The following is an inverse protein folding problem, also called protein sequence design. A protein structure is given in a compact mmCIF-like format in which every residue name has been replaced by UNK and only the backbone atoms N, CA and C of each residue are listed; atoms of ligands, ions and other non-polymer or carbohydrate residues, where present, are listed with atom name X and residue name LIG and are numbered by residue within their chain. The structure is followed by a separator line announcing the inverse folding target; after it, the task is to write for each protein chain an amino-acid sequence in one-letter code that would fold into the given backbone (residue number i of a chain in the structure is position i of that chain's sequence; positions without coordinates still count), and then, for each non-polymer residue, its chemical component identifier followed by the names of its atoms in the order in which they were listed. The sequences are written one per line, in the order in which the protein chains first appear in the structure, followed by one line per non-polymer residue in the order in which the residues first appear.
data_IF_584852769782
#
_entry.id   IF_584852769782
#
_cell.length_a   1.000
_cell.length_b   1.000
_cell.length_c   1.000
_cell.angle_alpha   90.00
_cell.angle_beta   90.00
_cell.angle_gamma   90.00
#
_symmetry.space_group_name_H-M   'P 1'
#
loop_
_entity.id
_entity.type
_entity.pdbx_description
1 polymer ?
#
# COMPACT_ATOMS: atom_id res chain seq x y z
N UNK A 1 -16.24 8.12 3.98
CA UNK A 1 -17.01 7.49 3.50
C UNK A 1 -16.80 6.09 4.17
N UNK A 2 -17.85 5.56 4.77
CA UNK A 2 -17.91 4.11 6.11
C UNK A 2 -17.43 3.14 5.21
N UNK A 3 -16.69 2.07 5.92
CA UNK A 3 -16.20 0.86 5.19
C UNK A 3 -17.13 0.06 4.74
N UNK A 4 -18.27 -0.33 4.77
CA UNK A 4 -19.26 -0.91 5.31
C UNK A 4 -19.99 -0.55 3.59
N UNK A 5 -19.89 0.38 3.25
CA UNK A 5 -20.63 1.43 2.15
C UNK A 5 -19.78 0.81 1.03
N UNK A 6 -18.88 0.86 1.12
CA UNK A 6 -17.13 0.35 0.14
C UNK A 6 -17.52 -0.28 0.10
N UNK A 7 -17.22 -1.86 1.04
CA UNK A 7 -17.54 -2.91 0.68
C UNK A 7 -18.62 -3.80 -0.36
N UNK A 8 -20.19 -2.67 -0.17
CA UNK A 8 -21.46 -3.10 -0.55
C UNK A 8 -21.44 -2.07 -2.19
N UNK A 9 -20.55 -0.74 -2.49
CA UNK A 9 -20.38 -0.20 -3.71
C UNK A 9 -19.91 -1.22 -4.45
N UNK A 10 -18.66 -2.15 -4.02
CA UNK A 10 -17.63 -2.72 -4.69
C UNK A 10 -17.85 -3.95 -4.65
N UNK A 11 -19.16 -4.65 -4.02
CA UNK A 11 -18.82 -5.69 -4.13
C UNK A 11 -18.15 -6.98 -3.57
N UNK A 12 -16.91 -5.92 -2.64
CA UNK A 12 -15.99 -6.98 -2.40
C UNK A 12 -16.52 -7.79 -1.04
N UNK A 13 -16.11 -8.66 -0.77
CA UNK A 13 -15.97 -9.47 0.57
C UNK A 13 -15.31 -8.78 1.86
N UNK A 14 -15.84 -8.93 3.18
CA UNK A 14 -14.75 -8.68 4.17
C UNK A 14 -13.68 -8.98 4.35
N UNK A 15 -12.83 -9.01 4.72
CA UNK A 15 -11.39 -9.43 4.96
C UNK A 15 -11.93 -10.90 5.82
N UNK A 16 -12.79 -10.33 7.04
CA UNK A 16 -12.90 -11.50 7.96
C UNK A 16 -13.24 -12.81 6.94
N UNK A 17 -13.95 -12.69 6.17
CA UNK A 17 -14.49 -13.76 5.47
C UNK A 17 -13.34 -14.30 3.74
N UNK A 18 -12.84 -13.57 4.29
CA UNK A 18 -11.14 -13.94 2.95
C UNK A 18 -10.35 -14.56 3.88
N UNK A 19 -10.10 -13.84 4.97
CA UNK A 19 -9.33 -14.60 5.93
C UNK A 19 -10.03 -16.35 6.20
N UNK A 20 -11.28 -16.44 6.98
CA UNK A 20 -11.88 -17.38 7.23
C UNK A 20 -12.15 -18.57 6.09
N UNK A 21 -12.10 -18.03 4.76
CA UNK A 21 -12.05 -19.18 3.55
C UNK A 21 -10.66 -19.58 3.70
N UNK A 22 -9.86 -18.57 3.56
CA UNK A 22 -7.86 -18.84 3.57
C UNK A 22 -7.89 -20.02 4.79
N UNK A 23 -8.31 -20.34 6.05
CA UNK A 23 -8.22 -21.01 7.34
C UNK A 23 -8.80 -22.07 7.02
N UNK A 24 -10.10 -22.23 6.22
CA UNK A 24 -10.91 -23.45 6.19
C UNK A 24 -9.91 -23.97 4.76
N UNK A 25 -9.96 -23.39 3.84
CA UNK A 25 -9.38 -24.31 2.28
C UNK A 25 -7.56 -24.90 3.07
N UNK A 26 -7.10 -24.03 3.53
CA UNK A 26 -6.14 -24.79 4.37
C UNK A 26 -6.15 -26.19 5.51
N UNK A 27 -7.34 -26.03 6.06
CA UNK A 27 -7.39 -26.85 6.97
C UNK A 27 -8.31 -28.05 5.89
N UNK A 28 -9.04 -27.93 4.95
CA UNK A 28 -9.59 -28.90 4.18
C UNK A 28 -8.18 -29.68 3.33
N UNK A 29 -7.21 -28.70 3.24
CA UNK A 29 -5.81 -29.11 2.40
C UNK A 29 -5.05 -30.11 3.29
N UNK A 30 -5.06 -30.21 4.64
CA UNK A 30 -4.52 -30.76 6.09
C UNK A 30 -4.82 -32.03 6.35
N UNK A 31 -6.22 -31.66 6.50
CA UNK A 31 -7.23 -32.98 6.93
C UNK A 31 -7.11 -33.98 5.40
N UNK A 32 -7.21 -33.68 4.48
CA UNK A 32 -6.87 -34.62 3.20
C UNK A 32 -5.40 -35.27 3.62
N UNK A 33 -4.13 -34.76 3.81
CA UNK A 33 -3.30 -34.62 3.73
C UNK A 33 -2.90 -36.30 4.52
N UNK A 34 -2.05 -37.35 3.25
CA UNK A 34 -2.45 -38.74 4.13
C UNK A 34 -0.42 -39.00 3.18
N UNK A 35 0.21 -39.32 3.91
CA UNK A 35 1.12 -39.86 3.41
C UNK A 35 1.27 -41.51 1.95
N UNK A 36 1.93 -41.55 1.88
CA UNK A 36 2.36 -42.52 0.66
C UNK A 36 1.54 -44.00 1.21
N UNK A 37 2.00 -44.40 2.67
CA UNK A 37 1.71 -45.11 2.73
C UNK A 37 0.55 -45.30 3.88
N UNK A 38 -0.56 -44.62 3.78
CA UNK A 38 -1.68 -44.18 4.34
C UNK A 38 -2.21 -43.49 5.05
N UNK A 39 -0.88 -43.63 5.87
CA UNK A 39 -1.18 -42.76 7.56
C UNK A 39 -1.46 -41.46 7.46
N UNK A 40 -2.04 -40.23 8.04
CA UNK A 40 -2.13 -38.60 8.38
C UNK A 40 -0.60 -38.53 8.51
N UNK A 41 -0.49 -37.17 7.72
CA UNK A 41 0.49 -36.36 7.67
C UNK A 41 0.96 -36.06 9.18
N UNK A 42 2.05 -35.91 9.04
CA UNK A 42 2.56 -35.00 10.89
C UNK A 42 1.70 -33.68 11.03
N UNK A 43 1.76 -32.81 9.60
CA UNK A 43 0.17 -31.92 10.09
C UNK A 43 -0.89 -31.97 10.48
N UNK A 44 -1.79 -33.10 9.57
CA UNK A 44 -3.04 -33.88 10.47
C UNK A 44 -2.98 -34.21 11.72
N UNK A 45 -1.98 -35.08 12.04
CA UNK A 45 -1.40 -35.19 13.47
C UNK A 45 -1.28 -33.90 14.75
N UNK A 46 -0.75 -33.05 14.22
CA UNK A 46 0.07 -31.69 15.18
C UNK A 46 -1.30 -31.23 15.16
N UNK A 47 -2.46 -31.07 14.33
CA UNK A 47 -3.80 -30.36 14.34
C UNK A 47 -4.03 -30.39 15.26
N UNK A 48 -4.44 -31.42 16.31
CA UNK A 48 -5.42 -32.36 17.37
C UNK A 48 -4.51 -32.58 18.17
N UNK A 49 -2.88 -32.26 18.16
CA UNK A 49 -1.73 -32.65 19.65
C UNK A 49 -2.20 -31.67 20.34
N UNK A 50 -2.18 -32.27 21.55
CA UNK A 50 -1.70 -31.40 22.83
C UNK A 50 -0.68 -32.19 23.89
N UNK A 51 0.01 -31.04 24.16
CA UNK A 51 1.01 -31.78 25.16
C UNK A 51 0.48 -32.20 26.15
N UNK A 52 0.81 -33.31 26.62
CA UNK A 52 0.62 -34.61 28.16
C UNK A 52 0.93 -33.70 28.65
N UNK A 53 0.07 -33.00 30.21
CA UNK A 53 0.49 -32.66 31.42
C UNK A 53 0.92 -31.31 31.38
N UNK A 54 1.29 -30.56 30.04
CA UNK A 54 1.05 -29.31 30.28
C UNK A 54 0.08 -28.05 30.02
N UNK A 55 -0.35 -27.68 31.55
CA UNK A 55 -1.23 -26.31 31.17
C UNK A 55 -0.70 -25.22 30.47
N UNK A 56 -1.34 -24.51 29.49
CA UNK A 56 -0.48 -23.28 29.16
C UNK A 56 -0.38 -22.48 29.47
N UNK A 57 0.12 -21.19 29.66
CA UNK A 57 0.72 -20.34 30.37
C UNK A 57 -0.55 -19.18 30.36
N UNK A 58 -1.44 -19.01 31.46
CA UNK A 58 -2.75 -18.33 31.47
C UNK A 58 -2.15 -17.15 31.26
N UNK A 59 -1.20 -16.63 31.43
CA UNK A 59 -0.62 -15.48 31.30
C UNK A 59 -0.38 -14.35 29.76
N UNK A 60 -0.62 -15.17 28.96
CA UNK A 60 -0.47 -14.21 27.53
C UNK A 60 -1.63 -14.61 27.06
N UNK A 61 -2.35 -13.00 26.99
CA UNK A 61 -3.56 -12.64 26.40
C UNK A 61 -4.11 -13.75 25.00
N UNK A 62 -5.40 -14.51 25.60
CA UNK A 62 -5.48 -15.58 25.05
C UNK A 62 -6.09 -15.16 23.41
N UNK A 63 -5.40 -15.40 22.52
CA UNK A 63 -5.52 -15.81 21.06
C UNK A 63 -5.62 -16.97 21.06
N UNK A 64 -7.18 -17.07 20.62
CA UNK A 64 -7.71 -18.99 20.47
C UNK A 64 -6.55 -19.46 19.24
N UNK A 65 -6.63 -20.73 19.42
CA UNK A 65 -5.99 -21.63 18.89
C UNK A 65 -6.39 -21.50 17.23
N UNK A 66 -5.17 -21.76 16.49
CA UNK A 66 -5.89 -21.85 14.86
C UNK A 66 -6.82 -22.58 15.06
N UNK A 67 -6.62 -24.01 15.48
CA UNK A 67 -8.10 -25.46 15.92
C UNK A 67 -9.17 -24.62 15.75
N UNK A 68 -9.56 -23.77 17.06
CA UNK A 68 -10.20 -22.88 17.90
C UNK A 68 -10.95 -22.21 16.74
N UNK A 69 -9.89 -21.51 15.70
CA UNK A 69 -10.34 -20.20 14.88
C UNK A 69 -11.51 -21.39 13.91
N UNK A 70 -10.95 -22.42 13.29
CA UNK A 70 -11.17 -23.21 12.79
C UNK A 70 -12.69 -24.15 13.13
N UNK A 71 -12.86 -24.09 14.33
CA UNK A 71 -14.46 -24.72 14.24
C UNK A 71 -15.21 -23.75 14.71
N UNK A 72 -14.78 -22.17 15.10
CA UNK A 72 -15.52 -20.95 15.03
C UNK A 72 -16.17 -20.84 13.46
N UNK A 73 -14.97 -21.04 12.62
CA UNK A 73 -15.28 -20.85 11.36
C UNK A 73 -16.34 -21.90 10.96
N UNK A 74 -16.09 -23.21 11.06
CA UNK A 74 -17.14 -24.25 10.85
C UNK A 74 -18.61 -24.26 11.41
N UNK A 75 -18.78 -23.64 12.69
CA UNK A 75 -19.85 -23.67 13.12
C UNK A 75 -20.66 -21.98 12.71
N UNK A 76 -19.67 -21.45 12.36
CA UNK A 76 -20.47 -20.11 12.11
C UNK A 76 -21.12 -20.29 10.64
N UNK A 77 -20.69 -21.25 9.49
CA UNK A 77 -21.17 -21.81 8.31
C UNK A 77 -21.68 -22.70 8.23
N UNK A 78 -21.92 -23.35 9.77
CA UNK A 78 -23.39 -24.15 9.77
C UNK A 78 -22.62 -25.67 8.86
N UNK A 79 -21.43 -25.87 8.89
CA UNK A 79 -21.33 -26.69 8.24
C UNK A 79 -21.10 -28.55 8.97
N UNK A 80 -21.79 -29.43 9.01
CA UNK A 80 -22.01 -30.45 9.74
C UNK A 80 -21.11 -31.44 9.41
N UNK A 81 -20.35 -32.48 10.24
CA UNK A 81 -19.83 -33.23 9.62
C UNK A 81 -18.69 -33.03 8.47
N UNK A 82 -17.48 -32.09 8.91
CA UNK A 82 -17.35 -31.40 7.88
C UNK A 82 -15.93 -32.73 7.84
N UNK A 83 -15.77 -33.89 8.64
CA UNK A 83 -14.64 -34.27 8.54
C UNK A 83 -14.86 -35.66 7.07
N UNK A 84 -16.43 -35.70 6.99
CA UNK A 84 -16.60 -36.22 5.47
C UNK A 84 -16.69 -35.39 5.02
N UNK A 85 -17.07 -34.13 4.51
CA UNK A 85 -17.39 -33.35 3.68
C UNK A 85 -15.97 -33.08 3.16
N UNK A 86 -14.93 -32.92 3.86
CA UNK A 86 -13.60 -32.08 3.13
C UNK A 86 -13.11 -33.25 2.46
N UNK A 87 -13.59 -34.76 2.41
CA UNK A 87 -13.27 -35.95 1.65
C UNK A 87 -14.34 -35.34 -0.24
N UNK A 88 -15.12 -34.21 -0.18
CA UNK A 88 -15.89 -33.89 -0.97
C UNK A 88 -14.99 -32.42 -1.10
N UNK A 89 -14.43 -32.21 -1.93
CA UNK A 89 -13.64 -31.29 -2.35
C UNK A 89 -14.05 -30.34 -2.71
N UNK A 90 -15.55 -30.56 -3.93
CA UNK A 90 -16.08 -29.72 -4.48
C UNK A 90 -17.26 -28.87 -4.09
N UNK A 91 -17.80 -29.94 -2.50
CA UNK A 91 -18.79 -29.41 -1.72
C UNK A 91 -18.16 -28.75 -0.47
N UNK A 92 -16.97 -29.35 -0.30
CA UNK A 92 -16.56 -28.14 0.54
C UNK A 92 -15.77 -27.20 0.26
N UNK A 93 -15.24 -26.79 -1.12
CA UNK A 93 -15.50 -25.34 -1.84
C UNK A 93 -16.76 -24.61 -1.94
N UNK A 94 -17.50 -25.41 -2.36
CA UNK A 94 -18.84 -24.57 -2.42
C UNK A 94 -19.05 -24.39 -0.83
N UNK A 95 -18.87 -24.69 0.22
CA UNK A 95 -19.22 -24.15 1.54
C UNK A 95 -18.53 -23.14 1.85
N UNK A 96 -17.16 -23.43 1.69
CA UNK A 96 -16.18 -22.56 2.45
C UNK A 96 -16.02 -20.67 1.36
N UNK A 97 -16.85 -20.99 0.59
CA UNK A 97 -17.32 -19.87 -0.28
C UNK A 97 -18.27 -19.14 -0.68
N UNK A 98 -19.22 -19.42 0.17
CA UNK A 98 -20.52 -18.70 0.19
C UNK A 98 -20.94 -17.32 0.65
N UNK A 99 -19.90 -16.73 1.40
CA UNK A 99 -19.48 -15.83 1.99
C UNK A 99 -18.57 -14.65 0.98
N UNK A 100 -18.18 -14.84 0.14
CA UNK A 100 -16.65 -14.86 -0.82
C UNK A 100 -16.76 -14.32 -1.82
N UNK A 101 -17.58 -14.61 -2.26
CA UNK A 101 -18.30 -14.24 -3.79
C UNK A 101 -18.14 -12.92 -4.16
N UNK A 102 -17.45 -12.35 -5.37
CA UNK A 102 -17.30 -10.28 -5.72
C UNK A 102 -18.61 -10.74 -6.71
N UNK A 103 -19.40 -10.09 -5.60
CA UNK A 103 -20.99 -9.69 -6.53
C UNK A 103 -20.79 -8.86 -7.28
N UNK A 104 -20.51 -9.19 -8.52
CA UNK A 104 -20.76 -7.33 -9.45
C UNK A 104 -21.82 -6.70 -9.13
N UNK A 105 -21.80 -5.72 -8.55
CA UNK A 105 -22.56 -4.93 -7.57
C UNK A 105 -23.06 -3.38 -8.80
N UNK A 106 -22.21 -3.22 -9.86
CA UNK A 106 -22.56 -2.38 -11.07
C UNK A 106 -22.01 -3.04 -12.05
N UNK A 107 -22.84 -2.99 -13.06
CA UNK A 107 -22.77 -2.94 -14.83
C UNK A 107 -21.90 -2.35 -14.87
N UNK A 108 -21.42 -1.30 -14.43
CA UNK A 108 -20.40 -0.06 -14.78
C UNK A 108 -19.18 0.22 -13.62
N UNK A 109 -18.86 -0.60 -12.96
CA UNK A 109 -17.84 0.23 -12.13
C UNK A 109 -17.12 0.84 -12.83
N UNK A 110 -16.52 0.64 -13.98
CA UNK A 110 -15.63 1.80 -15.03
C UNK A 110 -16.35 3.46 -14.67
N UNK A 111 -17.67 3.48 -14.56
CA UNK A 111 -18.72 5.06 -14.59
C UNK A 111 -18.22 5.83 -13.79
N UNK A 112 -18.01 4.37 -12.32
CA UNK A 112 -18.50 5.13 -11.25
C UNK A 112 -16.66 5.39 -10.58
N UNK A 113 -16.05 4.82 -10.91
CA UNK A 113 -14.27 5.07 -11.05
C UNK A 113 -13.95 6.63 -12.00
N UNK A 114 -14.91 6.75 -13.14
CA UNK A 114 -14.33 7.70 -14.04
C UNK A 114 -15.31 9.15 -13.14
N UNK A 115 -16.34 9.22 -12.62
CA UNK A 115 -16.91 9.88 -12.18
C UNK A 115 -16.52 10.31 -10.83
N UNK A 116 -15.68 9.30 -9.81
CA UNK A 116 -14.57 9.88 -8.32
C UNK A 116 -13.61 10.49 -9.02
N UNK A 117 -12.61 9.96 -10.22
CA UNK A 117 -11.84 10.64 -10.89
C UNK A 117 -12.15 12.04 -11.33
N UNK A 118 -13.27 12.73 -11.88
CA UNK A 118 -13.23 13.77 -12.44
C UNK A 118 -14.08 14.36 -11.24
N UNK A 119 -14.45 14.06 -10.17
CA UNK A 119 -15.03 15.24 -9.17
C UNK A 119 -13.62 15.49 -8.48
N UNK A 120 -12.41 14.32 -7.82
CA UNK A 120 -11.39 14.35 -7.65
C UNK A 120 -10.03 15.51 -8.34
N UNK A 121 -10.37 16.06 -9.68
CA UNK A 121 -9.77 16.50 -10.59
C UNK A 121 -10.45 17.56 -10.53
N UNK A 122 -11.42 17.87 -10.66
CA UNK A 122 -12.31 19.48 -10.26
C UNK A 122 -11.89 19.66 -8.72
N UNK A 123 -12.02 19.53 -7.64
CA UNK A 123 -11.52 19.55 -6.26
C UNK A 123 -10.11 20.11 -6.65
N UNK A 124 -9.36 19.50 -7.39
CA UNK A 124 -7.58 20.08 -7.15
C UNK A 124 -7.75 20.94 -8.17
N UNK A 125 -8.69 21.45 -9.20
CA UNK A 125 -8.78 22.70 -10.08
C UNK A 125 -9.37 23.60 -9.26
N UNK A 126 -10.02 23.58 -8.63
CA UNK A 126 -10.84 24.53 -7.45
C UNK A 126 -10.12 24.93 -6.61
N UNK A 127 -9.09 24.15 -5.56
CA UNK A 127 -7.98 24.38 -4.94
C UNK A 127 -6.83 24.97 -5.48
N UNK A 128 -6.23 24.54 -6.66
CA UNK A 128 -5.34 25.66 -7.69
C UNK A 128 -6.04 26.79 -7.93
N UNK A 129 -7.60 27.30 -8.28
CA UNK A 129 -7.80 28.27 -8.29
C UNK A 129 -8.07 29.53 -7.07
N UNK A 130 -8.30 28.86 -5.95
CA UNK A 130 -8.84 29.05 -4.78
C UNK A 130 -7.31 29.76 -3.97
N UNK A 131 -6.08 29.18 -4.50
CA UNK A 131 -4.08 29.04 -4.69
C UNK A 131 -3.82 30.09 -5.06
N UNK A 132 -4.64 30.86 -6.26
CA UNK A 132 -3.67 32.11 -7.61
C UNK A 132 -3.92 32.90 -7.35
N UNK A 133 -3.50 33.60 -5.34
CA UNK A 133 -2.55 34.36 -5.12
C UNK A 133 -1.18 34.20 -5.02
N UNK A 134 -0.96 32.95 -5.12
CA UNK A 134 0.81 32.80 -5.08
C UNK A 134 1.23 31.79 -5.77
N UNK A 135 0.93 31.61 -7.21
CA UNK A 135 1.38 30.35 -7.78
C UNK A 135 2.83 30.34 -8.13
N UNK A 136 3.64 29.86 -7.71
CA UNK A 136 5.09 30.03 -7.73
C UNK A 136 5.90 28.53 -8.78
N UNK A 137 5.64 29.45 -9.58
CA UNK A 137 6.03 28.06 -11.31
C UNK A 137 7.58 27.54 -10.53
N UNK A 138 7.56 25.81 -10.86
CA UNK A 138 8.82 24.37 -10.99
C UNK A 138 9.70 25.38 -12.42
N UNK A 139 10.79 25.38 -11.70
CA UNK A 139 11.95 26.26 -12.93
C UNK A 139 11.53 24.43 -13.95
N UNK A 140 11.39 23.48 -13.57
CA UNK A 140 11.78 22.28 -15.36
C UNK A 140 10.21 22.28 -15.66
N UNK A 141 9.23 22.93 -14.94
CA UNK A 141 7.66 22.98 -15.70
C UNK A 141 8.00 24.36 -16.77
N UNK A 142 9.11 25.41 -16.74
CA UNK A 142 9.11 26.53 -17.77
C UNK A 142 10.05 26.06 -18.98
N UNK A 143 11.69 25.74 -18.74
CA UNK A 143 12.42 25.59 -19.25
C UNK A 143 12.04 24.41 -20.21
N UNK A 144 12.72 24.26 -21.55
CA UNK A 144 12.68 23.34 -22.44
C UNK A 144 14.21 22.25 -22.06
N UNK A 145 12.97 20.99 -22.58
CA UNK A 145 14.22 20.11 -22.07
C UNK A 145 14.88 19.67 -23.64
N UNK A 146 15.92 19.30 -23.72
CA UNK A 146 17.12 19.34 -24.64
C UNK A 146 18.41 17.87 -24.32
N UNK A 147 17.91 17.35 -25.02
CA UNK A 147 18.46 16.15 -24.82
C UNK A 147 18.67 14.99 -23.68
N UNK A 148 17.74 15.43 -22.64
CA UNK A 148 17.16 14.79 -20.96
C UNK A 148 18.55 16.43 -19.91
N UNK A 149 18.92 17.10 -20.88
CA UNK A 149 19.37 18.32 -20.16
C UNK A 149 18.12 19.66 -19.95
N UNK A 150 18.23 20.50 -18.84
CA UNK A 150 17.82 21.32 -19.58
C UNK A 150 18.91 22.66 -19.38
N UNK A 151 18.53 24.06 -19.97
CA UNK A 151 19.90 24.37 -20.69
C UNK A 151 19.24 26.39 -19.98
N UNK A 152 20.47 27.03 -19.05
CA UNK A 152 20.21 27.87 -18.00
C UNK A 152 20.01 28.79 -18.85
N UNK A 153 19.08 29.89 -18.61
CA UNK A 153 18.75 31.26 -19.27
C UNK A 153 19.35 32.12 -18.95
N UNK A 154 20.50 32.12 -18.19
CA UNK A 154 21.68 32.97 -17.67
C UNK A 154 22.77 32.40 -18.21
N UNK A 155 23.61 31.81 -17.59
CA UNK A 155 24.69 31.78 -18.11
C UNK A 155 24.88 30.02 -19.17
N UNK A 156 24.17 29.77 -19.73
CA UNK A 156 23.49 28.76 -20.72
C UNK A 156 24.11 27.45 -20.60
N UNK A 157 24.59 26.77 -19.49
CA UNK A 157 25.18 25.59 -19.40
C UNK A 157 23.85 24.73 -18.98
N UNK A 158 24.29 23.56 -19.29
CA UNK A 158 23.31 22.47 -19.63
C UNK A 158 23.32 21.54 -17.98
N UNK A 159 22.04 21.67 -17.83
CA UNK A 159 22.03 20.53 -16.53
C UNK A 159 20.82 19.33 -15.89
N UNK A 160 21.17 18.17 -15.36
CA UNK A 160 20.13 17.31 -15.34
C UNK A 160 19.17 17.88 -14.29
N UNK A 161 17.76 17.49 -14.81
CA UNK A 161 16.62 17.66 -14.24
C UNK A 161 16.82 18.11 -12.64
N UNK A 162 17.58 17.45 -11.78
CA UNK A 162 17.99 17.55 -10.57
C UNK A 162 19.22 18.58 -9.87
N UNK A 163 19.48 18.97 -11.02
CA UNK A 163 20.39 19.97 -10.70
C UNK A 163 20.31 21.19 -11.43
N UNK A 164 19.59 21.53 -12.37
CA UNK A 164 19.01 22.97 -12.71
C UNK A 164 17.87 23.70 -11.91
N UNK A 165 17.49 23.41 -11.25
CA UNK A 165 16.25 23.68 -10.49
C UNK A 165 17.73 24.57 -9.32
N UNK A 166 18.10 23.95 -8.41
CA UNK A 166 19.38 24.73 -7.56
C UNK A 166 19.91 25.79 -7.97
N UNK A 167 20.50 25.52 -9.82
CA UNK A 167 21.57 25.98 -10.45
C UNK A 167 20.73 27.31 -10.87
N UNK A 168 19.85 27.15 -11.48
CA UNK A 168 19.03 28.55 -11.46
C UNK A 168 18.72 29.59 -10.01
N UNK A 169 18.25 28.97 -8.99
CA UNK A 169 18.22 29.72 -7.29
C UNK A 169 19.57 30.63 -7.20
N UNK A 170 20.96 29.77 -7.87
CA UNK A 170 21.84 30.38 -7.63
C UNK A 170 22.96 30.94 -8.67
N UNK A 171 22.24 31.26 -9.88
CA UNK A 171 22.45 31.86 -11.00
C UNK A 171 22.80 33.11 -10.99
N UNK A 172 23.38 33.75 -10.72
CA UNK A 172 23.62 35.43 -10.69
C UNK A 172 23.49 36.32 -12.19
N UNK A 173 23.25 35.35 -13.11
CA UNK A 173 22.82 35.51 -14.82
C UNK A 173 21.38 35.11 -14.83
N UNK A 174 20.69 34.51 -14.25
CA UNK A 174 19.30 34.22 -14.10
C UNK A 174 18.43 34.76 -13.53
N UNK A 175 19.21 35.73 -12.88
CA UNK A 175 17.98 36.49 -11.93
C UNK A 175 17.14 37.52 -12.62
N UNK A 176 17.17 38.01 -13.95
CA UNK A 176 16.13 38.66 -14.11
C UNK A 176 15.16 38.01 -15.14
N UNK A 177 15.76 36.11 -15.43
CA UNK A 177 14.66 35.18 -16.30
C UNK A 177 13.75 35.05 -14.53
N UNK A 178 13.86 34.55 -13.85
CA UNK A 178 13.74 34.24 -12.96
C UNK A 178 12.49 35.27 -11.79
N UNK A 179 13.02 36.09 -11.84
CA UNK A 179 11.94 37.49 -11.76
C UNK A 179 10.54 37.51 -12.94
N UNK A 180 11.06 37.56 -13.94
CA UNK A 180 10.22 37.68 -14.62
C UNK A 180 9.21 36.35 -14.58
N UNK A 181 9.58 35.47 -14.35
CA UNK A 181 8.97 34.01 -14.29
C UNK A 181 8.12 33.34 -12.98
N UNK A 182 8.66 34.94 -11.80
CA UNK A 182 7.99 34.68 -10.73
C UNK A 182 8.41 33.51 -9.82
N UNK A 183 9.81 33.11 -9.57
CA UNK A 183 10.58 32.32 -8.65
C UNK A 183 11.21 32.46 -7.66
N UNK A 184 10.84 32.60 -6.74
CA UNK A 184 11.59 33.21 -5.58
C UNK A 184 12.34 32.78 -5.22
N UNK A 185 13.70 34.22 -4.78
CA UNK A 185 15.03 34.11 -4.39
C UNK A 185 14.76 34.23 -2.78
N UNK A 186 16.26 33.17 -2.44
CA UNK A 186 16.32 33.87 -1.12
C UNK A 186 17.64 33.69 -1.25
N UNK A 187 18.23 34.89 -1.63
CA UNK A 187 19.59 35.37 -1.58
C UNK A 187 20.11 35.28 -0.03
N UNK A 188 20.54 34.02 0.02
CA UNK A 188 21.38 33.83 1.28
C UNK A 188 22.59 34.71 1.00
N UNK A 189 22.43 36.41 1.86
CA UNK A 189 23.64 37.13 1.97
C UNK A 189 24.55 36.53 2.58
N UNK A 190 25.62 36.74 1.61
CA UNK A 190 27.10 36.42 1.71
C UNK A 190 27.94 36.19 3.49
N UNK A 191 28.04 35.19 4.16
CA UNK A 191 28.70 35.22 4.82
C UNK A 191 29.69 34.32 4.89
N UNK A 192 30.85 35.02 4.13
CA UNK A 192 32.11 34.48 3.83
C UNK A 192 32.94 34.47 5.13
N UNK A 193 32.71 32.79 5.83
CA UNK A 193 33.78 32.44 6.62
C UNK A 193 34.86 31.33 6.29
N UNK A 194 35.81 31.75 5.59
CA UNK A 194 37.41 30.98 5.61
C UNK A 194 37.21 30.08 6.74
N UNK A 195 37.30 29.25 6.51
CA UNK A 195 37.93 28.08 7.87
C UNK A 195 38.99 28.29 7.88
N UNK A 196 39.82 28.49 8.82
CA UNK A 196 40.75 29.15 9.18
C UNK A 196 41.82 27.61 9.90
N UNK A 197 42.11 27.09 8.68
CA UNK A 197 43.29 25.80 8.68
C UNK A 197 43.70 26.13 10.49
N UNK A 198 43.52 25.63 11.38
CA UNK A 198 44.44 25.30 12.70
C UNK A 198 45.52 24.14 12.24
N UNK A 199 46.83 24.32 12.13
CA UNK A 199 47.85 23.44 11.80
C UNK A 199 48.04 22.71 13.15
N UNK A 200 47.46 21.35 13.42
CA UNK A 200 47.71 20.76 14.62
C UNK A 200 49.00 20.37 14.93
N UNK A 201 50.12 20.65 15.01
CA UNK A 201 51.45 20.48 15.27
C UNK A 201 51.56 19.39 16.38
N UNK A 202 51.28 17.95 16.35
CA UNK A 202 51.48 17.48 17.18
C UNK A 202 53.14 16.51 17.50
N UNK A 203 53.66 17.37 18.88
CA UNK A 203 55.01 16.59 18.83
C UNK A 203 54.93 15.60 19.33
#
# INVERSE_FOLDING_TARGET
MPNETLLDTTGQPTIENIIRRNRLRWFGHVNLAENRDGHPTLAKKTMFAYFHNEKRPCNMGRSNRWEDKVLKDIEELNIDNWRKMTLDISRWREAINQDVHIKPTHTNIKNIIHEYKQRAARRRKTEVAASTETTKGKVTEILAKENNQYKCPGCKKHFKPQGITNHIKACTQATTWCKKNNINYEHGEDDCKAPTRIDLGIV
#
